data_IF_841030346734
#
_entry.id   IF_841030346734
#
_cell.length_a   1.000
_cell.length_b   1.000
_cell.length_c   1.000
_cell.angle_alpha   90.00
_cell.angle_beta   90.00
_cell.angle_gamma   90.00
#
_symmetry.space_group_name_H-M   'P 1'
#
loop_
_entity.id
_entity.type
_entity.pdbx_description
1 polymer ?
#
# COMPACT_ATOMS: atom_id res chain seq x y z
N UNK A 1 -16.32 -2.07 -6.29
CA UNK A 1 -16.15 -0.93 -5.51
C UNK A 1 -14.73 -1.29 -5.39
N UNK A 2 -13.93 -2.14 -5.17
CA UNK A 2 -12.64 -2.26 -4.63
C UNK A 2 -11.38 -3.00 -6.01
N UNK A 3 -12.34 -3.07 -7.11
CA UNK A 3 -11.00 -2.76 -7.70
C UNK A 3 -10.91 -1.35 -8.49
N UNK A 4 -11.32 -0.47 -8.25
CA UNK A 4 -11.47 1.01 -8.43
C UNK A 4 -9.61 1.32 -7.45
N UNK A 5 -9.22 0.84 -6.42
CA UNK A 5 -8.12 1.27 -6.06
C UNK A 5 -6.88 0.93 -6.78
N UNK A 6 -6.60 -0.44 -7.52
CA UNK A 6 -5.71 -0.34 -8.40
C UNK A 6 -5.26 0.17 -9.29
N UNK A 7 -3.88 0.75 -9.89
CA UNK A 7 -3.22 1.29 -10.69
C UNK A 7 -4.04 0.81 -12.27
N UNK A 8 -4.15 1.08 -13.07
CA UNK A 8 -4.88 1.04 -14.24
C UNK A 8 -4.25 -0.24 -14.80
N UNK A 9 -2.65 0.04 -15.04
CA UNK A 9 -2.22 -1.06 -16.16
C UNK A 9 -2.05 -2.15 -15.07
N UNK A 10 -2.00 -1.83 -13.70
CA UNK A 10 -2.17 -3.65 -13.01
C UNK A 10 -3.43 -4.27 -13.23
N UNK A 11 -4.55 -3.54 -12.47
CA UNK A 11 -5.92 -4.22 -13.66
C UNK A 11 -6.10 -4.27 -14.97
N UNK A 12 -5.34 -3.86 -15.91
CA UNK A 12 -5.19 -4.79 -17.17
C UNK A 12 -4.36 -5.35 -16.81
N UNK A 13 -3.43 -5.87 -16.47
CA UNK A 13 -2.44 -7.41 -16.73
C UNK A 13 -2.67 -8.20 -16.07
N UNK A 14 -3.53 -7.79 -14.74
CA UNK A 14 -4.94 -8.77 -13.88
C UNK A 14 -5.86 -9.13 -15.25
N UNK A 15 -6.40 -8.30 -15.61
CA UNK A 15 -6.83 -9.29 -16.39
C UNK A 15 -6.79 -10.42 -17.50
N UNK A 16 -5.65 -9.65 -18.39
CA UNK A 16 -5.13 -10.38 -19.45
C UNK A 16 -5.08 -11.45 -18.85
N UNK A 17 -4.13 -11.81 -17.54
CA UNK A 17 -3.98 -12.71 -16.94
C UNK A 17 -5.00 -13.72 -16.97
N UNK A 18 -5.95 -13.15 -16.31
CA UNK A 18 -6.89 -14.07 -16.59
C UNK A 18 -7.57 -14.65 -17.60
N UNK A 19 -7.75 -13.82 -18.87
CA UNK A 19 -8.28 -14.15 -19.68
C UNK A 19 -7.63 -15.39 -20.53
N UNK A 20 -5.98 -15.07 -20.38
CA UNK A 20 -4.88 -16.18 -21.01
C UNK A 20 -4.98 -17.34 -20.38
N UNK A 21 -5.27 -17.67 -19.23
CA UNK A 21 -5.43 -18.80 -18.20
C UNK A 21 -6.56 -19.60 -18.39
N UNK A 22 -7.68 -18.80 -18.56
CA UNK A 22 -9.31 -19.37 -19.48
C UNK A 22 -9.02 -19.49 -20.52
N UNK A 23 -8.16 -18.59 -21.65
CA UNK A 23 -8.23 -19.43 -22.86
C UNK A 23 -7.10 -20.84 -22.61
N UNK A 24 -5.99 -20.76 -22.27
CA UNK A 24 -5.51 -22.17 -21.95
C UNK A 24 -5.63 -23.16 -21.45
N UNK A 25 -6.40 -23.13 -20.42
CA UNK A 25 -7.33 -24.18 -20.00
C UNK A 25 -8.75 -25.00 -21.21
N UNK A 26 -9.30 -23.64 -21.49
CA UNK A 26 -10.31 -24.01 -22.63
C UNK A 26 -9.53 -25.15 -24.03
N UNK A 27 -8.25 -24.37 -24.29
CA UNK A 27 -7.79 -24.50 -25.01
C UNK A 27 -7.01 -26.45 -24.92
N UNK A 28 -7.10 -26.75 -23.85
CA UNK A 28 -6.10 -27.95 -23.43
C UNK A 28 -7.46 -28.61 -23.09
N UNK A 29 -8.67 -28.64 -22.72
CA UNK A 29 -9.61 -28.86 -22.12
C UNK A 29 -10.60 -29.83 -24.43
N UNK A 30 -10.17 -28.89 -25.29
CA UNK A 30 -10.42 -29.21 -26.72
C UNK A 30 -9.05 -29.89 -27.85
N UNK A 31 -8.05 -29.97 -27.01
CA UNK A 31 -6.96 -30.69 -27.63
C UNK A 31 -6.96 -32.25 -27.93
N UNK A 32 -6.74 -32.51 -29.19
CA UNK A 32 -6.60 -33.91 -29.39
C UNK A 32 -5.80 -34.84 -28.20
N UNK A 33 -6.59 -35.96 -27.76
CA UNK A 33 -5.95 -36.53 -26.52
C UNK A 33 -6.42 -36.56 -24.90
N UNK A 34 -6.99 -34.96 -25.02
CA UNK A 34 -7.87 -34.60 -23.48
C UNK A 34 -8.79 -35.37 -22.91
N UNK A 35 -9.34 -36.43 -23.36
CA UNK A 35 -10.16 -37.75 -23.34
C UNK A 35 -9.09 -38.95 -22.38
N UNK A 36 -8.02 -38.73 -22.35
CA UNK A 36 -6.63 -39.63 -21.61
C UNK A 36 -7.49 -39.26 -20.09
N UNK A 37 -7.86 -38.25 -19.76
CA UNK A 37 -8.49 -38.27 -18.40
C UNK A 37 -9.92 -37.49 -18.46
N UNK A 38 -10.54 -37.43 -17.43
CA UNK A 38 -12.17 -37.11 -17.10
C UNK A 38 -11.78 -36.12 -17.71
N UNK A 39 -13.31 -35.53 -18.07
CA UNK A 39 -13.72 -33.59 -18.15
C UNK A 39 -13.44 -33.14 -16.86
N UNK A 40 -13.91 -33.86 -15.88
CA UNK A 40 -13.81 -32.98 -14.41
C UNK A 40 -12.58 -33.04 -14.02
N UNK A 41 -11.17 -33.58 -14.63
CA UNK A 41 -10.15 -33.32 -14.20
C UNK A 41 -9.38 -31.77 -14.82
N UNK A 42 -9.60 -31.95 -15.66
CA UNK A 42 -9.79 -30.38 -16.60
C UNK A 42 -10.51 -28.93 -15.56
N UNK A 43 -11.52 -29.44 -15.31
CA UNK A 43 -13.01 -27.99 -15.09
C UNK A 43 -12.37 -28.30 -13.32
N UNK A 44 -11.54 -29.50 -12.71
CA UNK A 44 -11.00 -28.85 -11.43
C UNK A 44 -9.84 -28.19 -11.62
N UNK A 45 -9.07 -28.08 -12.47
CA UNK A 45 -7.50 -27.73 -12.71
C UNK A 45 -8.08 -26.22 -13.00
N UNK A 46 -9.12 -25.98 -13.99
CA UNK A 46 -9.67 -24.54 -14.48
C UNK A 46 -10.03 -23.68 -12.95
N UNK A 47 -10.82 -24.61 -12.17
CA UNK A 47 -11.38 -23.90 -10.71
C UNK A 47 -10.28 -23.65 -10.03
N UNK A 48 -9.59 -24.73 -9.70
CA UNK A 48 -8.19 -24.35 -9.23
C UNK A 48 -7.32 -23.05 -9.21
N UNK A 49 -7.23 -22.32 -10.44
CA UNK A 49 -6.19 -21.85 -11.15
C UNK A 49 -7.25 -20.60 -11.06
N UNK A 50 -8.78 -20.85 -10.68
CA UNK A 50 -9.80 -19.60 -10.83
C UNK A 50 -9.72 -18.72 -9.39
N UNK A 51 -9.34 -19.92 -8.16
CA UNK A 51 -9.62 -19.23 -6.99
C UNK A 51 -8.00 -18.80 -6.20
N UNK A 52 -7.05 -19.32 -7.21
CA UNK A 52 -5.85 -18.71 -6.70
C UNK A 52 -5.50 -17.66 -7.01
N UNK A 53 -5.91 -17.86 -8.57
CA UNK A 53 -5.79 -16.16 -8.99
C UNK A 53 -6.84 -14.80 -8.22
N UNK A 54 -7.90 -15.44 -7.96
CA UNK A 54 -8.84 -14.41 -7.39
C UNK A 54 -8.13 -14.06 -5.72
N UNK A 55 -7.90 -15.13 -5.47
CA UNK A 55 -7.08 -14.81 -3.64
C UNK A 55 -5.75 -14.04 -4.35
N UNK A 56 -4.75 -13.93 -5.17
CA UNK A 56 -3.70 -13.08 -5.61
C UNK A 56 -4.22 -11.76 -6.01
N UNK A 57 -5.59 -11.75 -6.63
CA UNK A 57 -5.97 -10.36 -6.80
C UNK A 57 -6.79 -9.87 -5.40
N UNK A 58 -7.15 -10.19 -4.56
CA UNK A 58 -7.20 -9.94 -3.03
C UNK A 58 -6.58 -9.47 -2.33
N UNK A 59 -5.29 -10.41 -2.72
CA UNK A 59 -3.90 -9.43 -2.24
C UNK A 59 -3.38 -8.11 -2.81
N UNK A 60 -3.71 -8.09 -3.93
CA UNK A 60 -3.22 -6.72 -4.51
C UNK A 60 -4.28 -5.32 -3.89
N UNK A 61 -5.13 -5.56 -3.86
CA UNK A 61 -6.54 -4.86 -3.33
C UNK A 61 -5.85 -4.35 -2.01
N UNK A 62 -5.77 -5.34 -1.00
CA UNK A 62 -5.61 -5.49 0.54
C UNK A 62 -4.21 -4.81 0.86
N UNK A 63 -3.17 -4.69 -0.36
CA UNK A 63 -2.15 -4.35 -0.21
C UNK A 63 -2.26 -2.36 -0.95
N UNK A 64 -2.56 -2.60 -1.52
CA UNK A 64 -3.25 -0.68 -1.88
C UNK A 64 -4.13 0.19 -0.37
N UNK A 65 -4.96 -1.14 -0.01
CA UNK A 65 -5.98 -0.47 0.66
C UNK A 65 -4.86 -0.46 2.07
N UNK A 66 -3.97 -0.72 2.15
CA UNK A 66 -2.68 -0.68 3.59
C UNK A 66 -2.36 0.62 3.20
N UNK A 67 -1.28 0.76 1.87
CA UNK A 67 -0.41 1.58 1.11
C UNK A 67 -1.50 2.88 2.02
N UNK A 68 -2.62 3.11 1.72
CA UNK A 68 -3.35 4.70 1.46
C UNK A 68 -3.76 4.74 2.97
N UNK A 69 -3.85 3.68 3.88
CA UNK A 69 -4.35 3.96 5.23
C UNK A 69 -2.78 4.56 5.86
N UNK A 70 -1.74 3.81 5.38
CA UNK A 70 -0.47 4.31 6.27
C UNK A 70 -0.05 5.18 5.47
N UNK A 71 -0.46 6.28 4.50
CA UNK A 71 -0.33 7.31 4.41
C UNK A 71 -1.27 8.38 5.00
N UNK A 72 -2.66 7.96 5.06
CA UNK A 72 -3.71 8.55 5.96
C UNK A 72 -2.64 8.72 7.68
N UNK A 73 -2.29 8.11 7.91
CA UNK A 73 -1.75 7.34 9.31
C UNK A 73 -0.81 8.68 9.59
N UNK A 74 0.34 8.69 8.39
CA UNK A 74 1.44 9.12 8.46
C UNK A 74 0.95 10.44 8.75
N UNK A 75 0.39 11.47 7.64
CA UNK A 75 -0.46 12.73 7.78
C UNK A 75 -1.46 12.91 9.11
N UNK A 76 -2.16 12.08 9.45
CA UNK A 76 -2.93 12.48 10.71
C UNK A 76 -1.49 12.69 11.90
N UNK A 77 -0.55 11.69 12.40
CA UNK A 77 0.17 11.89 13.16
C UNK A 77 1.20 13.40 13.01
N UNK A 78 1.45 13.65 11.51
CA UNK A 78 1.91 15.11 11.60
C UNK A 78 1.39 15.99 11.67
N UNK A 79 -0.04 16.06 11.85
CA UNK A 79 -1.46 17.19 11.83
C UNK A 79 -1.12 16.86 13.11
N UNK A 80 -1.08 15.81 14.30
CA UNK A 80 -1.10 15.50 15.47
C UNK A 80 -0.05 16.00 16.51
N UNK A 81 1.41 16.32 15.64
CA UNK A 81 2.67 16.94 15.76
C UNK A 81 2.86 18.31 15.86
N UNK A 82 2.17 18.94 14.94
CA UNK A 82 2.14 19.83 14.39
C UNK A 82 1.23 21.35 15.40
N UNK A 83 -0.24 20.14 14.87
CA UNK A 83 -1.29 21.16 15.79
C UNK A 83 -1.87 20.43 16.78
N UNK A 84 -1.59 19.78 17.99
CA UNK A 84 -2.25 19.07 18.79
C UNK A 84 -3.34 19.85 19.48
N UNK A 85 -4.45 18.87 19.45
CA UNK A 85 -5.38 19.81 20.03
C UNK A 85 -6.14 20.95 18.80
N UNK A 86 -5.84 20.94 17.43
CA UNK A 86 -6.07 22.29 17.19
C UNK A 86 -5.73 23.67 16.91
N UNK A 87 -4.26 23.45 17.78
CA UNK A 87 -3.41 24.52 18.91
C UNK A 87 -1.94 24.65 17.66
N UNK A 88 -1.49 25.77 17.72
CA UNK A 88 -0.22 25.31 17.18
C UNK A 88 0.55 24.65 18.56
N UNK A 89 1.57 23.53 17.85
CA UNK A 89 2.98 23.37 18.71
C UNK A 89 2.92 23.90 19.91
N UNK A 90 4.16 25.09 19.23
CA UNK A 90 4.44 26.04 20.37
C UNK A 90 3.27 26.21 21.59
N UNK A 91 2.09 26.14 21.58
CA UNK A 91 1.00 26.95 22.28
C UNK A 91 0.84 25.60 23.16
N UNK A 92 0.70 24.18 22.88
CA UNK A 92 0.26 23.33 23.63
C UNK A 92 1.18 21.93 24.15
N UNK A 93 2.30 22.47 23.54
CA UNK A 93 3.42 21.19 24.22
C UNK A 93 4.52 22.21 24.84
N UNK A 94 5.09 21.54 25.65
CA UNK A 94 6.46 22.27 26.59
C UNK A 94 7.71 21.41 25.84
N UNK A 95 8.48 21.71 25.80
CA UNK A 95 10.18 21.38 25.42
C UNK A 95 10.82 20.27 26.18
N UNK A 96 10.12 19.81 27.03
CA UNK A 96 10.86 18.98 27.96
C UNK A 96 10.24 17.43 27.28
N UNK A 97 9.50 17.09 26.91
CA UNK A 97 8.98 16.14 26.15
C UNK A 97 10.03 15.60 25.14
N UNK A 98 10.47 16.68 24.32
CA UNK A 98 10.97 16.66 23.31
C UNK A 98 12.73 16.15 23.64
N UNK A 99 13.52 16.98 24.87
CA UNK A 99 14.14 16.71 25.71
C UNK A 99 14.66 15.41 26.09
N UNK A 100 13.61 14.84 26.71
CA UNK A 100 13.35 13.49 27.27
C UNK A 100 13.63 12.64 26.05
N UNK A 101 13.45 12.90 24.76
CA UNK A 101 13.52 11.97 23.53
C UNK A 101 14.68 12.25 23.07
N UNK A 102 15.31 12.96 23.06
CA UNK A 102 16.01 13.54 22.17
C UNK A 102 17.24 13.90 22.48
N UNK A 103 17.19 14.48 23.81
CA UNK A 103 18.82 15.14 24.78
C UNK A 103 19.02 16.09 24.29
N UNK A 104 19.82 16.50 24.89
CA UNK A 104 20.88 18.19 24.57
C UNK A 104 21.01 17.87 23.42
N UNK A 105 21.47 17.30 22.69
CA UNK A 105 21.95 17.39 21.24
C UNK A 105 20.88 17.99 20.37
N UNK A 106 19.32 18.08 20.43
CA UNK A 106 18.33 18.74 20.49
C UNK A 106 18.39 20.12 20.31
N UNK A 107 19.00 20.72 21.40
CA UNK A 107 19.03 22.04 21.72
C UNK A 107 20.29 23.00 21.14
N UNK A 108 21.59 22.27 21.02
CA UNK A 108 22.23 21.92 19.60
C UNK A 108 21.73 22.34 18.43
N UNK A 109 21.31 21.01 17.88
CA UNK A 109 20.65 21.76 16.82
C UNK A 109 19.73 22.63 16.28
N UNK A 110 18.62 22.77 17.21
CA UNK A 110 17.85 24.10 17.22
C UNK A 110 19.00 25.48 16.81
N UNK A 111 19.99 25.36 17.66
CA UNK A 111 20.61 26.49 18.21
C UNK A 111 21.49 27.08 16.68
N UNK A 112 22.03 26.15 15.99
CA UNK A 112 22.41 26.20 14.70
C UNK A 112 21.66 26.51 13.45
N UNK A 113 20.64 25.93 13.83
CA UNK A 113 19.47 26.00 12.81
C UNK A 113 18.37 28.16 12.98
N UNK A 114 18.57 27.70 13.90
CA UNK A 114 18.10 29.73 14.49
C UNK A 114 19.23 30.77 13.91
N UNK A 115 20.58 30.54 13.81
CA UNK A 115 21.38 30.87 14.02
C UNK A 115 21.70 31.46 12.50
N UNK A 116 21.75 30.12 11.72
CA UNK A 116 21.79 29.99 10.03
C UNK A 116 20.41 30.70 9.48
N UNK A 117 19.01 30.95 10.60
CA UNK A 117 18.22 31.70 9.80
C UNK A 117 18.10 33.27 9.92
N UNK A 118 18.68 33.31 11.37
CA UNK A 118 18.66 34.90 11.37
C UNK A 118 19.90 35.75 10.24
N UNK A 119 21.15 34.26 9.92
CA UNK A 119 21.85 35.55 9.26
C UNK A 119 21.41 35.39 7.67
N UNK A 120 19.88 35.17 7.31
CA UNK A 120 19.73 35.80 6.33
C UNK A 120 18.69 36.36 6.29
N UNK A 121 18.59 37.22 8.18
CA UNK A 121 17.48 38.01 7.74
C UNK A 121 18.35 39.33 7.99
N UNK A 122 19.70 39.26 8.36
CA UNK A 122 20.78 40.14 8.04
C UNK A 122 21.10 40.69 6.90
#
# INVERSE_FOLDING_TARGET
LAKAALPQELSNRLAALRATIDEATAALAAAEGADLVSASVIQGLTSNLAHRFERLERRFVAAVKRRGNDALRDVAIARASLFPGNVPQERALNIVPLLARHGDQLLDAVRRQANAHAATLA
#
